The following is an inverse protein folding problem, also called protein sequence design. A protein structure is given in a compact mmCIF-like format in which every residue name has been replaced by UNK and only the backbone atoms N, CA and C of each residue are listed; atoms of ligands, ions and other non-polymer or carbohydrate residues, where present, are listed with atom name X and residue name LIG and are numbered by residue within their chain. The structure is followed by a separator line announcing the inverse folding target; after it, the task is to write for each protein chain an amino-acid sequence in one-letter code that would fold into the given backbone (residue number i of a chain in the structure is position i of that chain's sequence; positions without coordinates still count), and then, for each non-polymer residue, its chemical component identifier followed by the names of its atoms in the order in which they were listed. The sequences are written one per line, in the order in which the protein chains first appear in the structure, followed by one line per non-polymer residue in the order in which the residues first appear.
data_IF_875419989909
#
_entry.id   IF_875419989909
#
_cell.length_a   1.000
_cell.length_b   1.000
_cell.length_c   1.000
_cell.angle_alpha   90.00
_cell.angle_beta   90.00
_cell.angle_gamma   90.00
#
_symmetry.space_group_name_H-M   'P 1'
#
loop_
_entity.id
_entity.type
_entity.pdbx_description
1 polymer ?
#
# COMPACT_ATOMS: atom_id res chain seq x y z
N UNK A 1 -4.68 6.18 3.57
CA UNK A 1 -4.27 5.83 2.30
C UNK A 1 -2.88 5.32 1.85
N UNK A 2 -1.60 5.71 2.12
CA UNK A 2 -0.24 5.18 2.16
C UNK A 2 -0.30 4.12 2.85
N UNK A 3 -0.15 3.87 4.12
CA UNK A 3 0.23 2.71 4.67
C UNK A 3 -0.93 1.49 4.07
N UNK A 4 -1.98 1.73 4.34
CA UNK A 4 -3.26 0.82 4.11
C UNK A 4 -3.22 0.05 2.55
N UNK A 5 -2.86 1.05 1.90
CA UNK A 5 -2.93 1.04 0.42
C UNK A 5 -1.61 -0.14 0.08
N UNK A 6 -0.73 0.13 0.59
CA UNK A 6 0.65 -0.22 0.56
C UNK A 6 0.37 -2.16 1.02
N UNK A 7 -0.69 -2.24 2.29
CA UNK A 7 -0.33 -3.35 2.71
C UNK A 7 -1.26 -4.44 2.14
N UNK A 8 -2.27 -3.80 1.13
CA UNK A 8 -3.05 -4.41 0.48
C UNK A 8 -2.27 -4.78 -1.18
N UNK A 9 -1.66 -3.94 -1.30
CA UNK A 9 -0.64 -4.64 -2.43
C UNK A 9 0.44 -5.64 -1.94
N UNK A 10 0.62 -5.27 -1.09
CA UNK A 10 1.91 -5.80 -0.40
C UNK A 10 1.13 -7.87 -0.26
N UNK A 11 0.40 -7.69 0.12
CA UNK A 11 -1.20 -8.76 0.13
C UNK A 11 -1.22 -9.95 -0.73
N UNK A 12 -1.13 -8.48 -1.97
CA UNK A 12 -1.35 -9.42 -3.03
C UNK A 12 -0.38 -10.25 -4.20
N UNK A 13 0.63 -9.47 -3.62
CA UNK A 13 2.14 -9.63 -4.27
C UNK A 13 2.59 -10.82 -3.85
N UNK A 14 2.40 -11.06 -2.38
CA UNK A 14 3.00 -12.21 -1.54
C UNK A 14 2.06 -13.29 -1.82
N UNK A 15 0.36 -12.94 -1.95
CA UNK A 15 -0.20 -14.16 -2.86
C UNK A 15 0.36 -14.68 -3.98
N UNK A 16 0.43 -13.76 -5.17
CA UNK A 16 0.57 -14.55 -6.22
C UNK A 16 2.31 -14.77 -6.62
N UNK A 17 3.22 -14.30 -5.52
CA UNK A 17 4.25 -15.31 -5.76
C UNK A 17 4.63 -16.29 -4.62
N UNK A 18 3.68 -16.10 -3.54
CA UNK A 18 3.78 -17.32 -2.89
C UNK A 18 4.86 -17.56 -1.49
N UNK A 19 4.93 -15.72 -0.99
CA UNK A 19 6.10 -16.15 -0.88
C UNK A 19 5.23 -14.96 1.04
N UNK A 20 6.32 -14.96 1.79
CA UNK A 20 5.90 -14.23 3.24
C UNK A 20 5.81 -13.12 3.27
N UNK A 21 4.66 -12.23 3.18
CA UNK A 21 4.57 -10.90 3.25
C UNK A 21 5.46 -9.48 4.11
N UNK A 22 6.50 -10.18 4.80
CA UNK A 22 7.31 -9.58 5.75
C UNK A 22 8.21 -9.19 4.47
N UNK A 23 8.51 -10.07 3.53
CA UNK A 23 9.65 -9.54 2.77
C UNK A 23 9.14 -8.87 1.43
N UNK A 24 7.94 -8.79 1.28
CA UNK A 24 7.51 -8.05 0.12
C UNK A 24 7.26 -6.23 1.03
N UNK A 25 8.25 -5.19 -0.23
CA UNK A 25 7.82 -4.23 0.11
C UNK A 25 6.99 -3.35 -1.00
N UNK A 26 6.54 -2.40 -0.97
CA UNK A 26 5.80 -1.38 -2.13
C UNK A 26 5.70 -0.37 -1.56
N UNK A 27 5.29 0.78 -2.22
CA UNK A 27 5.25 2.07 -2.62
C UNK A 27 4.29 3.00 -3.44
N UNK A 28 3.36 3.28 -2.45
CA UNK A 28 1.85 3.96 -2.77
C UNK A 28 2.27 5.57 -2.32
N UNK A 29 1.96 6.30 -3.06
CA UNK A 29 1.85 7.67 -2.68
C UNK A 29 0.29 8.41 -3.36
N UNK A 30 -0.17 9.06 -3.08
CA UNK A 30 -1.12 9.92 -3.20
C UNK A 30 -2.82 9.40 -2.96
N UNK A 31 -3.90 9.03 -2.74
CA UNK A 31 -5.01 8.79 -2.27
C UNK A 31 -5.50 7.58 -2.62
N UNK A 32 -7.02 7.23 -2.46
CA UNK A 32 -7.29 5.60 -2.75
C UNK A 32 -7.92 5.86 -4.20
N UNK A 33 -8.14 4.62 -4.21
CA UNK A 33 -9.05 4.45 -5.67
C UNK A 33 -8.13 5.24 -6.85
N UNK A 34 -9.10 6.08 -7.44
CA UNK A 34 -8.28 6.61 -8.86
C UNK A 34 -7.04 8.01 -8.58
N UNK A 35 -6.99 8.19 -6.87
CA UNK A 35 -5.94 9.32 -6.62
C UNK A 35 -4.53 8.46 -5.93
N UNK A 36 -4.61 7.54 -6.36
CA UNK A 36 -3.51 6.41 -5.78
C UNK A 36 -2.45 6.37 -7.17
N UNK A 37 -1.10 6.40 -6.89
CA UNK A 37 0.19 6.39 -7.56
C UNK A 37 0.91 5.28 -7.30
N UNK A 38 0.78 4.39 -7.72
CA UNK A 38 1.73 3.08 -7.18
C UNK A 38 2.65 2.98 -7.82
N UNK A 39 4.09 3.10 -7.07
CA UNK A 39 5.41 2.91 -7.21
C UNK A 39 5.97 1.23 -7.55
N UNK A 40 5.54 0.68 -8.28
CA UNK A 40 6.04 -0.30 -8.99
C UNK A 40 7.35 -1.15 -8.99
N UNK A 41 8.30 0.61 -9.67
CA UNK A 41 9.62 0.76 -9.44
C UNK A 41 10.60 0.68 -8.32
N UNK A 42 9.51 1.23 -7.36
CA UNK A 42 10.10 1.16 -5.97
C UNK A 42 9.43 -0.45 -4.99
N UNK A 43 9.09 -1.23 -5.96
CA UNK A 43 8.41 -2.64 -4.73
C UNK A 43 8.84 -3.65 -5.33
N UNK A 44 9.21 -4.63 -4.35
CA UNK A 44 10.46 -5.02 -4.27
C UNK A 44 9.95 -6.57 -3.51
N UNK A 45 10.18 -7.73 -3.69
CA UNK A 45 10.22 -9.30 -3.29
C UNK A 45 11.60 -9.23 -2.85
N UNK A 46 11.96 -9.58 -1.17
CA UNK A 46 13.11 -9.85 -0.86
C UNK A 46 14.83 -9.29 -0.89
N UNK A 47 14.12 -7.50 -1.67
CA UNK A 47 14.97 -7.10 -1.85
C UNK A 47 15.46 -6.80 -4.40
N UNK A 48 14.47 -7.68 -4.71
CA UNK A 48 14.45 -8.33 -5.99
C UNK A 48 12.99 -7.33 -6.94
N UNK A 49 13.65 -6.65 -7.49
CA UNK A 49 12.33 -5.67 -7.57
C UNK A 49 11.25 -6.59 -8.48
N UNK A 50 9.62 -6.12 -8.25
CA UNK A 50 9.09 -7.22 -8.77
C UNK A 50 8.55 -6.99 -10.25
N UNK A 51 8.92 -5.91 -11.23
CA UNK A 51 9.28 -6.17 -12.40
C UNK A 51 9.75 -7.30 -13.10
N UNK A 52 11.05 -7.88 -12.41
CA UNK A 52 11.63 -9.23 -12.73
C UNK A 52 10.98 -10.31 -12.46
N UNK A 53 9.80 -10.22 -11.43
CA UNK A 53 9.20 -11.84 -10.90
C UNK A 53 7.63 -11.81 -11.21
N UNK A 54 7.10 -10.63 -11.53
CA UNK A 54 5.76 -11.04 -12.57
C UNK A 54 5.61 -10.23 -13.35
N UNK A 55 4.81 -10.92 -14.39
CA UNK A 55 4.83 -10.43 -15.68
C UNK A 55 4.04 -8.75 -15.27
N UNK A 56 4.14 -7.98 -16.71
CA UNK A 56 3.86 -6.41 -16.47
C UNK A 56 2.29 -6.72 -16.12
N UNK A 57 1.14 -7.32 -16.72
CA UNK A 57 0.03 -8.05 -16.99
C UNK A 57 -0.60 -7.93 -15.47
N UNK A 58 -0.46 -8.84 -14.68
CA UNK A 58 -0.38 -9.23 -13.47
C UNK A 58 -0.31 -8.27 -12.65
N UNK A 59 1.04 -7.74 -12.46
CA UNK A 59 1.53 -7.09 -12.36
C UNK A 59 0.36 -5.21 -11.97
N UNK A 60 -0.12 -5.10 -13.06
CA UNK A 60 -1.17 -4.22 -13.59
C UNK A 60 -2.38 -4.55 -12.60
N UNK A 61 -2.87 -5.95 -13.08
CA UNK A 61 -3.90 -6.49 -12.22
C UNK A 61 -3.70 -6.42 -10.97
N UNK A 62 -3.16 -6.81 -10.64
CA UNK A 62 -2.39 -6.45 -8.46
C UNK A 62 -2.64 -5.11 -8.24
N UNK A 63 -2.57 -3.80 -8.90
CA UNK A 63 -2.65 -3.10 -8.99
C UNK A 63 -3.92 -2.21 -8.75
N UNK A 64 -4.35 -2.74 -10.41
CA UNK A 64 -6.11 -2.62 -10.25
C UNK A 64 -6.38 -3.26 -8.95
N UNK A 65 -6.89 -3.92 -8.41
CA UNK A 65 -7.06 -4.97 -7.15
C UNK A 65 -6.85 -3.97 -5.85
N UNK A 66 -5.83 -3.51 -6.25
CA UNK A 66 -5.22 -2.19 -4.97
C UNK A 66 -5.90 -1.19 -4.79
N UNK A 67 -6.12 -0.76 -5.99
CA UNK A 67 -6.73 0.71 -5.86
C UNK A 67 -8.48 0.21 -5.44
N UNK A 68 -9.16 -0.92 -6.13
CA UNK A 68 -10.29 -1.41 -5.91
C UNK A 68 -10.52 -2.01 -4.25
N UNK A 69 -9.53 -2.10 -3.40
CA UNK A 69 -9.54 -3.41 -2.07
C UNK A 69 -10.33 -3.02 -1.65
N UNK A 70 -10.79 -1.16 -1.05
CA UNK A 70 -11.83 -0.83 -0.39
C UNK A 70 -12.97 -1.28 -0.71
N UNK A 71 -13.16 -1.03 -1.90
CA UNK A 71 -14.71 -1.86 -2.58
C UNK A 71 -15.24 -2.80 -2.52
N UNK A 72 -14.04 -3.76 -2.31
CA UNK A 72 -13.66 -5.12 -2.59
C UNK A 72 -14.14 -6.15 -1.45
N UNK A 73 -14.36 -5.47 -0.30
CA UNK A 73 -14.47 -5.94 1.09
C UNK A 73 -15.55 -5.56 1.60
N UNK A 74 -15.90 -3.91 0.91
CA UNK A 74 -17.16 -3.71 1.45
C UNK A 74 -18.49 -4.67 0.67
N UNK A 75 -17.89 -4.78 -0.60
CA UNK A 75 -18.70 -5.58 -1.49
C UNK A 75 -18.96 -7.30 -0.57
N UNK A 76 -17.87 -7.95 -0.29
CA UNK A 76 -18.37 -8.92 0.11
C UNK A 76 -19.25 -9.00 1.77
N UNK A 77 -18.68 -8.36 2.52
CA UNK A 77 -19.13 -7.55 3.95
C UNK A 77 -20.93 -7.51 3.44
N UNK A 78 -21.26 -7.01 2.43
CA UNK A 78 -22.47 -6.38 2.30
C UNK A 78 -22.67 -5.27 3.02
N UNK A 79 -22.89 -5.15 4.71
CA UNK A 79 -22.89 -4.02 5.47
C UNK A 79 -21.74 -3.14 5.99
N UNK A 80 -21.20 -2.10 6.18
CA UNK A 80 -20.25 -2.39 6.54
C UNK A 80 -18.66 -1.76 5.72
N UNK A 81 -17.66 -1.51 6.24
CA UNK A 81 -16.23 -1.11 5.64
C UNK A 81 -15.38 -2.04 6.17
N UNK A 82 -13.84 -2.70 5.83
CA UNK A 82 -13.04 -3.00 6.49
C UNK A 82 -12.68 -2.53 7.30
N UNK A 83 -12.24 -3.04 8.57
CA UNK A 83 -11.62 -2.63 9.58
C UNK A 83 -10.37 -3.26 10.56
N UNK A 84 -9.88 -4.18 10.14
CA UNK A 84 -9.01 -5.04 10.23
C UNK A 84 -7.65 -4.09 9.89
N UNK A 85 -6.94 -4.46 8.32
CA UNK A 85 -6.43 -3.52 8.00
C UNK A 85 -6.17 -2.35 8.20
N UNK A 86 -7.29 -1.06 7.95
CA UNK A 86 -6.57 0.36 8.57
C UNK A 86 -6.49 0.16 9.86
N UNK A 87 -7.19 -0.37 11.06
CA UNK A 87 -6.73 -0.01 12.58
C UNK A 87 -5.29 -0.42 12.11
N UNK A 88 -4.79 -1.71 11.67
CA UNK A 88 -3.35 -2.15 11.91
C UNK A 88 -2.81 -1.37 11.32
N UNK A 89 -2.78 -0.21 10.36
CA UNK A 89 -1.87 0.83 10.08
C UNK A 89 -2.23 2.02 10.55
N UNK A 90 -3.05 2.29 11.55
CA UNK A 90 -3.40 3.29 12.49
C UNK A 90 -2.07 2.89 13.63
N UNK A 91 -2.30 1.77 13.85
CA UNK A 91 -1.35 1.23 15.37
C UNK A 91 0.30 1.37 14.77
N UNK A 92 0.15 1.18 13.71
CA UNK A 92 1.93 0.95 12.78
C UNK A 92 2.39 2.38 13.14
N UNK A 93 1.53 3.65 12.59
CA UNK A 93 1.75 4.62 12.65
C UNK A 93 1.73 5.60 14.11
N UNK A 94 1.46 4.95 14.84
CA UNK A 94 1.07 5.98 16.44
C UNK A 94 2.17 5.12 17.25
N UNK A 95 2.53 3.73 16.88
CA UNK A 95 3.72 3.34 17.57
C UNK A 95 5.15 3.91 17.10
N UNK A 96 5.01 4.18 15.43
CA UNK A 96 6.23 5.01 15.15
C UNK A 96 6.58 6.01 15.87
N UNK A 97 5.11 6.86 16.22
CA UNK A 97 5.10 8.06 17.14
C UNK A 97 5.84 8.53 18.65
N UNK A 98 4.85 7.37 19.44
CA UNK A 98 5.24 6.64 20.70
C UNK A 98 6.59 6.61 20.82
N UNK A 99 7.13 5.65 19.97
CA UNK A 99 8.48 5.26 20.47
C UNK A 99 9.53 5.42 19.59
N UNK A 100 9.30 6.85 19.13
CA UNK A 100 10.04 7.77 18.10
C UNK A 100 11.20 6.63 17.26
N UNK A 101 10.24 5.63 16.59
CA UNK A 101 11.43 5.34 15.93
C UNK A 101 11.38 5.46 14.12
N UNK A 102 11.24 6.89 14.10
CA UNK A 102 11.50 7.31 12.53
C UNK A 102 11.50 6.61 11.62
N UNK A 103 10.00 6.05 11.25
CA UNK A 103 9.90 5.21 10.30
C UNK A 103 9.63 5.97 8.75
N UNK A 104 10.42 5.41 7.50
CA UNK A 104 9.44 6.37 6.42
C UNK A 104 8.27 4.98 6.09
N UNK A 105 7.38 5.92 5.97
CA UNK A 105 5.95 5.18 5.59
C UNK A 105 4.94 6.42 4.84
N UNK A 106 4.65 6.15 3.48
CA UNK A 106 3.67 6.72 3.06
C UNK A 106 2.36 7.31 3.75
N UNK A 107 2.28 8.34 4.06
CA UNK A 107 1.41 8.85 4.98
C UNK A 107 0.91 10.26 4.38
N UNK A 108 -0.48 10.67 4.71
CA UNK A 108 -1.25 12.25 4.37
C UNK A 108 -0.24 13.18 5.31
N UNK A 109 0.42 14.24 4.42
CA UNK A 109 1.11 14.86 4.98
C UNK A 109 0.73 16.28 4.76
N UNK A 110 0.94 17.46 4.78
CA UNK A 110 0.97 19.13 4.74
C UNK A 110 2.00 19.17 3.70
N UNK A 111 1.98 19.76 2.21
CA UNK A 111 2.79 20.03 1.60
C UNK A 111 3.64 21.73 1.49
N UNK A 112 4.76 22.37 1.26
CA UNK A 112 5.18 23.53 1.66
C UNK A 112 6.30 23.19 0.08
N UNK A 113 6.29 22.54 -0.57
CA UNK A 113 6.50 22.84 -1.73
C UNK A 113 7.22 21.66 -2.53
N UNK A 114 7.34 20.30 -1.76
CA UNK A 114 7.49 18.71 -2.26
C UNK A 114 6.41 18.48 -3.27
N UNK A 115 6.96 17.99 -4.13
CA UNK A 115 6.46 17.54 -5.46
C UNK A 115 5.78 18.36 -6.26
N UNK A 116 6.28 19.85 -6.13
CA UNK A 116 5.91 21.13 -6.72
C UNK A 116 4.51 21.50 -5.77
N UNK A 117 4.10 20.54 -5.69
CA UNK A 117 3.02 21.45 -4.67
C UNK A 117 2.47 22.15 -3.58
N UNK A 118 1.55 22.92 -2.95
CA UNK A 118 1.86 23.84 -1.55
C UNK A 118 0.36 23.80 -1.19
N UNK A 119 -0.15 22.89 -0.11
CA UNK A 119 -1.56 22.80 0.88
C UNK A 119 -1.46 21.72 1.60
#
# INVERSE_FOLDING_TARGET
SGVLDTARFRTFVAQELNLSVKDISGFVLGGHGDDMVPLVRFSYAGGIPLENLISKERLDAIVERTRKGGGEIVNLLGNGSAYYAPAASLVEMVEAILKDQRRVLPTIAYLEGEYGYKG
#
